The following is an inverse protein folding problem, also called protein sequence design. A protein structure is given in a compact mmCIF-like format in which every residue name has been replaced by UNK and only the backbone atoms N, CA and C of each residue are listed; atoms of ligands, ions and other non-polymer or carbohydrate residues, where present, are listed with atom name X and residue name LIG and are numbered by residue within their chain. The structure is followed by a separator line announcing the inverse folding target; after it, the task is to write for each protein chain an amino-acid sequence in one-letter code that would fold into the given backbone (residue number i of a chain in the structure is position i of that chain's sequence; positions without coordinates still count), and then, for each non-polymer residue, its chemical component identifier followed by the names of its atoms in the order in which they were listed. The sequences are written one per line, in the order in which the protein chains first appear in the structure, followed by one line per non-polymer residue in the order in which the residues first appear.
data_IF_674035680012
#
_entry.id   IF_674035680012
#
_cell.length_a   1.000
_cell.length_b   1.000
_cell.length_c   1.000
_cell.angle_alpha   90.00
_cell.angle_beta   90.00
_cell.angle_gamma   90.00
#
_symmetry.space_group_name_H-M   'P 1'
#
loop_
_entity.id
_entity.type
_entity.pdbx_description
1 polymer ?
#
# COMPACT_ATOMS: atom_id res chain seq x y z
N UNK A 1 -2.76 -13.69 1.19
CA UNK A 1 -1.81 -13.00 0.90
C UNK A 1 -2.26 -12.41 0.13
N UNK A 2 -1.97 -11.18 -0.34
CA UNK A 2 -2.03 -10.34 -1.57
C UNK A 2 -1.20 -9.38 -1.99
N UNK A 3 -0.60 -9.33 -3.38
CA UNK A 3 0.28 -8.32 -3.29
C UNK A 3 -0.04 -7.24 -4.61
N UNK A 4 0.11 -6.36 -4.34
CA UNK A 4 -0.13 -5.56 -5.33
C UNK A 4 1.30 -4.28 -5.34
N UNK A 5 1.61 -5.00 -6.29
CA UNK A 5 2.72 -4.20 -7.40
C UNK A 5 2.53 -2.67 -7.71
N UNK A 6 2.59 -1.79 -7.48
CA UNK A 6 2.10 0.07 -8.40
C UNK A 6 3.34 0.13 -9.24
N UNK A 7 4.36 -0.40 -9.46
CA UNK A 7 5.56 -0.04 -10.09
C UNK A 7 5.24 0.45 -11.40
N UNK A 8 4.53 -0.07 -11.62
CA UNK A 8 3.55 0.50 -13.59
C UNK A 8 2.76 1.48 -13.18
N UNK A 9 2.44 2.07 -12.03
CA UNK A 9 1.31 3.18 -11.80
C UNK A 9 -0.36 2.56 -11.97
N UNK A 10 -0.27 1.35 -11.63
CA UNK A 10 -1.65 1.26 -11.83
C UNK A 10 -2.66 2.04 -11.30
N UNK A 11 -3.56 1.85 -12.24
CA UNK A 11 -5.38 2.99 -11.97
C UNK A 11 -6.17 2.40 -10.98
N UNK A 12 -6.58 2.84 -9.90
CA UNK A 12 -7.25 2.98 -9.00
C UNK A 12 -8.22 1.61 -9.40
N UNK A 13 -8.98 1.77 -10.33
CA UNK A 13 -9.84 1.23 -11.06
C UNK A 13 -9.67 -0.36 -10.78
N UNK A 14 -8.57 -0.40 -11.45
CA UNK A 14 -7.86 -1.92 -11.65
C UNK A 14 -7.31 -2.56 -10.56
N UNK A 15 -7.13 -1.86 -9.72
CA UNK A 15 -6.59 -2.32 -8.09
C UNK A 15 -8.08 -2.38 -8.03
N UNK A 16 -9.20 -1.89 -7.20
CA UNK A 16 -9.92 -2.01 -6.48
C UNK A 16 -11.02 -3.59 -6.97
N UNK A 17 -10.79 -3.42 -8.65
CA UNK A 17 -11.48 -4.60 -9.51
C UNK A 17 -10.76 -5.86 -8.90
N UNK A 18 -9.56 -6.08 -8.57
CA UNK A 18 -8.73 -6.97 -8.44
C UNK A 18 -8.83 -7.57 -6.96
N UNK A 19 -8.76 -6.59 -6.03
CA UNK A 19 -9.39 -6.72 -4.90
C UNK A 19 -10.64 -7.19 -4.34
N UNK A 20 -11.45 -6.76 -4.76
CA UNK A 20 -12.73 -7.24 -4.72
C UNK A 20 -12.41 -8.79 -5.69
N UNK A 21 -12.14 -8.61 -6.69
CA UNK A 21 -12.42 -10.10 -7.36
C UNK A 21 -11.56 -11.32 -6.15
N UNK A 22 -10.48 -10.78 -5.76
CA UNK A 22 -9.56 -11.85 -5.10
C UNK A 22 -10.30 -11.77 -3.23
N UNK A 23 -10.65 -10.70 -2.79
CA UNK A 23 -11.53 -11.05 -1.47
C UNK A 23 -12.55 -12.04 -1.84
N UNK A 24 -13.41 -11.74 -2.36
CA UNK A 24 -14.24 -12.50 -2.78
C UNK A 24 -13.83 -14.10 -3.30
N UNK A 25 -13.07 -14.49 -3.32
CA UNK A 25 -12.45 -16.05 -3.81
C UNK A 25 -13.25 -16.05 -5.11
N UNK A 26 -13.02 -14.69 -6.40
CA UNK A 26 -13.70 -14.58 -7.49
C UNK A 26 -15.09 -15.04 -7.47
N UNK A 27 -16.41 -14.78 -6.43
CA UNK A 27 -17.32 -15.23 -6.37
C UNK A 27 -18.02 -13.88 -6.74
N UNK A 28 -17.72 -12.38 -6.89
CA UNK A 28 -18.59 -11.39 -7.26
C UNK A 28 -18.18 -11.12 -8.69
N UNK A 29 -19.26 -11.09 -9.45
CA UNK A 29 -19.54 -11.34 -10.73
C UNK A 29 -20.12 -9.54 -10.99
N UNK A 30 -20.67 -8.91 -10.44
CA UNK A 30 -21.46 -7.61 -10.45
C UNK A 30 -20.05 -6.82 -9.45
N UNK A 31 -19.18 -5.79 -10.31
CA UNK A 31 -18.25 -4.97 -9.49
C UNK A 31 -18.94 -3.59 -9.07
N UNK A 32 -19.06 -2.78 -8.21
CA UNK A 32 -19.62 -1.66 -7.19
C UNK A 32 -19.47 -0.41 -8.61
N UNK A 33 -20.50 0.37 -9.17
CA UNK A 33 -20.52 1.08 -10.31
C UNK A 33 -19.35 2.54 -10.23
N UNK A 34 -19.10 2.76 -8.37
CA UNK A 34 -18.46 3.87 -7.80
C UNK A 34 -17.32 3.61 -7.12
N UNK A 35 -16.14 4.15 -6.66
CA UNK A 35 -14.84 4.17 -6.27
C UNK A 35 -15.65 3.72 -4.85
N UNK A 36 -16.22 4.83 -3.88
CA UNK A 36 -16.58 4.59 -2.90
C UNK A 36 -17.77 3.63 -2.22
N UNK A 37 -18.59 3.15 -3.20
CA UNK A 37 -18.95 1.57 -3.04
C UNK A 37 -17.72 0.84 -2.76
N UNK A 38 -16.81 0.58 -3.93
CA UNK A 38 -16.25 -0.39 -4.25
C UNK A 38 -14.97 -0.14 -2.75
N UNK A 39 -14.55 0.61 -2.28
CA UNK A 39 -14.42 0.79 -0.60
C UNK A 39 -14.47 0.48 0.38
N UNK A 40 -16.37 0.68 0.46
CA UNK A 40 -17.23 -0.23 1.30
C UNK A 40 -17.21 -1.64 1.38
N UNK A 41 -17.22 -2.40 0.11
CA UNK A 41 -17.18 -3.46 0.01
C UNK A 41 -15.90 -4.07 0.13
N UNK A 42 -14.68 -3.19 0.07
CA UNK A 42 -12.95 -3.95 0.39
C UNK A 42 -13.21 -4.12 1.69
N UNK A 43 -13.92 -2.58 2.76
CA UNK A 43 -13.77 -2.81 4.09
C UNK A 43 -14.62 -4.08 4.52
N UNK A 44 -15.42 -4.40 4.12
CA UNK A 44 -16.76 -5.16 4.44
C UNK A 44 -15.81 -6.43 4.98
N UNK A 45 -15.44 -7.04 3.38
CA UNK A 45 -14.28 -8.18 3.41
C UNK A 45 -12.59 -8.18 4.27
N UNK A 46 -12.46 -7.15 4.54
CA UNK A 46 -11.44 -7.02 5.83
C UNK A 46 -11.90 -7.47 6.86
N UNK A 47 -12.88 -7.24 7.03
CA UNK A 47 -13.35 -7.26 8.43
C UNK A 47 -14.03 -8.56 8.74
N UNK A 48 -14.62 -8.89 7.53
CA UNK A 48 -15.15 -10.54 8.09
C UNK A 48 -14.03 -11.04 7.80
N UNK A 49 -12.94 -11.35 7.09
CA UNK A 49 -11.57 -11.96 6.92
C UNK A 49 -10.75 -11.51 7.40
N UNK A 50 -9.56 -12.07 8.06
CA UNK A 50 -8.20 -12.09 8.36
C UNK A 50 -7.36 -12.04 6.55
N UNK A 51 -7.30 -10.60 6.11
CA UNK A 51 -6.50 -10.80 5.06
C UNK A 51 -4.71 -10.26 5.54
N UNK A 52 -3.81 -10.35 4.61
CA UNK A 52 -2.51 -9.88 4.43
C UNK A 52 -2.85 -9.01 3.29
N UNK A 53 -2.41 -7.61 2.89
CA UNK A 53 -2.57 -7.58 1.58
C UNK A 53 -1.37 -6.34 1.79
N UNK A 54 -0.06 -6.34 0.71
CA UNK A 54 0.97 -5.56 0.32
C UNK A 54 0.55 -4.47 -0.63
N UNK A 55 0.81 -3.11 -0.49
CA UNK A 55 0.88 -2.45 -1.57
C UNK A 55 2.38 -1.63 -1.95
N UNK A 56 2.84 -2.38 -2.95
CA UNK A 56 4.48 -1.90 -2.63
C UNK A 56 4.83 -1.30 -4.16
N UNK A 57 5.57 -0.55 -3.97
CA UNK A 57 6.32 0.95 -4.71
C UNK A 57 5.36 1.81 -4.70
N UNK A 58 4.27 2.17 -3.49
CA UNK A 58 3.87 3.22 -3.70
C UNK A 58 4.50 4.70 -4.27
N UNK A 59 5.73 4.48 -4.42
CA UNK A 59 6.32 5.47 -4.94
C UNK A 59 5.87 6.44 -6.82
N UNK A 60 5.70 4.93 -7.11
CA UNK A 60 5.80 4.78 -8.71
C UNK A 60 4.22 6.01 -8.80
N UNK A 61 3.21 5.81 -7.91
CA UNK A 61 2.11 6.70 -8.28
C UNK A 61 1.80 8.09 -7.67
N UNK A 62 3.18 8.39 -6.72
CA UNK A 62 3.48 10.21 -6.39
C UNK A 62 4.15 11.09 -7.32
N UNK A 63 4.16 12.38 -7.51
CA UNK A 63 4.93 13.29 -7.93
C UNK A 63 6.30 13.03 -7.97
N UNK A 64 6.95 12.68 -8.71
CA UNK A 64 8.84 12.37 -8.79
C UNK A 64 9.10 13.80 -8.05
N UNK A 65 8.62 15.03 -8.32
CA UNK A 65 9.30 16.29 -8.26
C UNK A 65 9.18 16.73 -6.90
N UNK A 66 8.33 16.11 -6.21
CA UNK A 66 7.54 16.46 -4.70
C UNK A 66 7.80 15.52 -3.66
N UNK A 67 8.86 15.72 -3.21
CA UNK A 67 8.97 15.26 -1.72
C UNK A 67 7.85 15.48 -0.83
N UNK A 68 7.04 15.18 -0.95
CA UNK A 68 5.92 15.65 0.05
C UNK A 68 4.80 14.63 -0.31
N UNK A 69 4.67 13.38 -0.68
CA UNK A 69 3.97 12.27 -0.87
C UNK A 69 2.74 12.84 -1.64
N UNK A 70 2.86 13.65 -2.62
CA UNK A 70 2.14 14.20 -3.28
C UNK A 70 1.35 13.02 -4.08
N UNK A 71 0.13 12.70 -4.33
CA UNK A 71 -0.13 11.60 -5.74
C UNK A 71 0.32 12.41 -7.24
N UNK A 72 0.58 11.96 -8.35
CA UNK A 72 0.68 12.17 -9.46
C UNK A 72 -1.14 12.57 -10.42
N UNK A 73 -1.01 13.51 -11.18
CA UNK A 73 -2.55 13.76 -11.50
C UNK A 73 -3.64 12.42 -11.83
N UNK A 74 -4.73 12.20 -11.41
CA UNK A 74 -5.33 11.13 -12.07
C UNK A 74 -4.97 9.79 -10.48
N UNK A 75 -4.38 10.09 -9.84
CA UNK A 75 -4.21 9.20 -8.50
C UNK A 75 -4.33 9.50 -7.32
N UNK A 76 -5.19 10.53 -7.00
CA UNK A 76 -5.54 11.14 -5.77
C UNK A 76 -6.27 10.10 -5.31
N UNK A 77 -7.05 9.38 -5.81
CA UNK A 77 -8.23 8.45 -4.87
C UNK A 77 -7.06 7.07 -4.73
N UNK A 78 -6.08 7.16 -4.09
CA UNK A 78 -5.09 6.64 -3.51
C UNK A 78 -5.24 7.16 -2.41
N UNK A 79 -5.38 8.35 -1.59
CA UNK A 79 -5.35 9.15 -0.86
C UNK A 79 -6.06 8.32 0.25
N UNK A 80 -7.82 8.61 -0.31
CA UNK A 80 -8.87 8.01 0.23
C UNK A 80 -8.67 6.48 0.52
N UNK A 81 -8.34 5.54 -0.30
CA UNK A 81 -8.13 4.26 0.06
C UNK A 81 -7.28 3.99 1.43
N UNK A 82 -6.15 4.93 1.42
CA UNK A 82 -4.97 4.19 2.32
C UNK A 82 -5.68 4.89 3.61
N UNK A 83 -6.41 6.37 3.24
CA UNK A 83 -7.03 6.82 4.71
C UNK A 83 -7.97 5.95 5.02
N UNK A 84 -9.07 5.69 4.23
CA UNK A 84 -10.14 4.53 4.79
C UNK A 84 -9.61 3.28 5.39
N UNK A 85 -8.31 2.20 4.39
CA UNK A 85 -7.91 1.81 5.18
C UNK A 85 -7.15 1.94 6.44
N UNK A 86 -6.50 3.18 6.76
CA UNK A 86 -5.67 3.10 8.38
C UNK A 86 -6.52 3.83 9.19
N UNK A 87 -7.91 4.28 8.90
CA UNK A 87 -9.10 4.84 10.05
C UNK A 87 -9.89 3.90 10.04
N UNK A 88 -10.52 2.71 9.84
CA UNK A 88 -11.33 1.80 9.88
C UNK A 88 -10.92 0.94 10.52
N UNK A 89 -11.93 0.15 11.48
CA UNK A 89 -11.35 -1.05 12.50
C UNK A 89 -11.62 -2.26 11.45
N UNK A 90 -10.74 -3.16 11.19
CA UNK A 90 -11.27 -3.96 10.50
C UNK A 90 -9.39 -5.02 11.22
N UNK A 91 -9.90 -6.16 10.87
CA UNK A 91 -9.48 -7.68 11.54
C UNK A 91 -8.27 -7.96 10.28
N UNK A 92 -7.68 -7.30 9.13
CA UNK A 92 -6.85 -7.40 8.22
C UNK A 92 -5.24 -6.54 8.49
N UNK A 93 -4.60 -7.15 8.19
CA UNK A 93 -2.91 -6.24 8.21
C UNK A 93 -2.75 -5.88 6.80
N UNK A 94 -2.49 -4.57 6.67
CA UNK A 94 -2.14 -3.46 5.51
C UNK A 94 -1.10 -3.10 5.31
N UNK A 95 0.02 -3.61 4.76
CA UNK A 95 1.17 -3.34 4.30
C UNK A 95 1.87 -2.65 3.52
N UNK A 96 2.38 -1.26 3.23
CA UNK A 96 2.50 -0.01 2.06
C UNK A 96 4.07 0.08 2.45
N UNK A 97 4.88 -0.45 1.23
CA UNK A 97 6.06 -0.02 0.57
C UNK A 97 6.22 1.09 -0.10
N UNK A 98 7.21 2.59 0.61
CA UNK A 98 7.32 3.60 -0.08
C UNK A 98 8.39 4.13 0.37
N UNK A 99 9.19 5.26 -0.80
CA UNK A 99 10.22 5.98 -0.46
C UNK A 99 10.16 7.60 0.53
N UNK A 100 8.36 7.60 0.07
CA UNK A 100 8.00 8.96 0.48
C UNK A 100 7.04 8.90 1.60
N UNK A 101 7.13 9.44 2.29
CA UNK A 101 6.03 9.22 3.92
C UNK A 101 4.22 10.33 3.21
N UNK A 102 3.89 9.44 3.08
CA UNK A 102 1.97 9.63 3.00
C UNK A 102 1.23 10.48 3.76
N UNK A 103 1.14 12.00 3.65
CA UNK A 103 0.85 12.60 4.61
C UNK A 103 -0.93 11.80 5.23
N UNK A 104 -1.46 10.77 5.02
CA UNK A 104 -2.65 10.41 5.48
C UNK A 104 -2.13 9.18 6.19
N UNK A 105 -1.23 8.78 6.11
CA UNK A 105 -0.50 7.56 6.88
C UNK A 105 -0.05 8.39 8.20
N UNK A 106 0.96 9.24 8.09
CA UNK A 106 1.79 9.77 9.06
C UNK A 106 0.89 10.32 10.06
N UNK A 107 -0.37 11.23 9.60
CA UNK A 107 -1.49 11.81 10.34
C UNK A 107 -2.06 10.57 11.59
N UNK A 108 -2.51 9.44 10.64
CA UNK A 108 -2.86 8.04 11.53
C UNK A 108 -2.33 7.28 12.10
N UNK A 109 -0.70 7.74 12.01
CA UNK A 109 0.37 6.81 12.59
C UNK A 109 0.24 7.17 14.14
N UNK A 110 0.41 6.27 15.31
CA UNK A 110 0.62 6.82 16.59
C UNK A 110 0.23 6.04 17.34
N UNK A 111 0.93 5.74 19.12
CA UNK A 111 0.97 4.86 19.93
C UNK A 111 -0.24 4.45 20.23
N UNK A 112 -1.43 5.17 20.04
CA UNK A 112 -2.73 4.59 20.49
C UNK A 112 -3.34 4.57 19.26
N UNK A 113 -2.70 4.09 17.96
CA UNK A 113 -4.06 3.42 16.74
C UNK A 113 -3.26 1.98 16.33
N UNK A 114 -3.74 1.57 15.42
CA UNK A 114 -2.88 0.12 14.90
C UNK A 114 -1.85 0.49 13.46
N UNK A 115 -1.74 2.03 13.51
CA UNK A 115 -1.39 2.07 12.27
C UNK A 115 0.73 2.72 12.69
N UNK A 116 1.44 2.03 11.54
CA UNK A 116 2.69 1.95 12.40
C UNK A 116 3.67 2.55 11.25
N UNK A 117 4.55 2.97 11.07
CA UNK A 117 5.48 3.22 10.13
C UNK A 117 7.04 2.55 10.88
N UNK A 118 7.74 2.19 9.62
CA UNK A 118 8.97 1.37 10.27
C UNK A 118 9.50 2.10 8.68
N UNK A 119 10.64 3.42 9.01
CA UNK A 119 11.84 3.90 8.47
C UNK A 119 12.75 2.70 8.11
N UNK A 120 13.29 2.71 7.06
CA UNK A 120 14.68 1.52 6.84
C UNK A 120 15.59 2.52 6.69
N UNK A 121 16.31 2.25 7.37
CA UNK A 121 17.72 3.03 7.30
C UNK A 121 18.58 2.42 6.10
N UNK A 122 19.28 3.37 5.66
CA UNK A 122 20.52 2.97 4.79
C UNK A 122 21.37 2.23 5.79
N UNK A 123 21.72 1.24 5.06
CA UNK A 123 23.06 0.13 5.04
C UNK A 123 24.06 0.17 5.64
N UNK A 124 24.23 -0.35 6.88
CA UNK A 124 25.37 -0.14 7.75
C UNK A 124 26.71 -0.60 6.88
N UNK A 125 28.05 -1.04 7.65
CA UNK A 125 29.00 -1.61 7.14
C UNK A 125 28.75 -3.09 6.98
N UNK A 126 27.78 -4.16 7.49
CA UNK A 126 27.63 -5.09 7.02
C UNK A 126 26.90 -5.25 5.31
N UNK A 127 26.25 -4.05 5.07
CA UNK A 127 26.68 -4.30 3.53
C UNK A 127 27.97 -4.54 2.32
N UNK A 128 29.48 -4.36 3.44
CA UNK A 128 30.55 -5.07 2.78
C UNK A 128 30.37 -6.64 3.12
N UNK A 129 29.86 -7.60 3.67
CA UNK A 129 29.35 -8.58 4.51
C UNK A 129 28.56 -9.42 2.74
N UNK A 130 27.36 -8.53 2.49
CA UNK A 130 26.50 -8.78 1.87
C UNK A 130 27.03 -8.81 -0.03
N UNK A 131 28.05 -7.78 0.17
CA UNK A 131 29.11 -7.86 -1.16
C UNK A 131 30.06 -8.93 -1.28
N UNK A 132 30.73 -9.19 -0.53
CA UNK A 132 31.48 -10.06 -1.03
C UNK A 132 30.77 -11.62 -0.80
N UNK A 133 29.47 -11.62 0.33
CA UNK A 133 29.02 -13.12 -0.19
C UNK A 133 28.37 -12.82 -1.82
N UNK A 134 28.02 -12.07 -2.19
CA UNK A 134 27.72 -11.50 -3.54
C UNK A 134 28.93 -11.97 -4.95
N UNK A 135 30.00 -11.82 -4.19
CA UNK A 135 31.47 -12.13 -5.07
C UNK A 135 32.37 -10.76 -5.52
N UNK A 136 31.10 -9.24 -5.23
CA UNK A 136 31.59 -8.25 -5.38
C UNK A 136 32.83 -7.85 -4.33
N UNK A 137 33.76 -7.29 -4.73
CA UNK A 137 35.06 -6.74 -4.25
C UNK A 137 35.09 -5.17 -4.37
N UNK A 138 35.04 -4.82 -2.91
CA UNK A 138 35.46 -3.33 -2.58
C UNK A 138 36.77 -3.09 -2.97
N UNK A 139 36.85 -2.21 -3.89
CA UNK A 139 38.17 -1.94 -4.18
C UNK A 139 38.79 -0.45 -3.22
#
# INVERSE_FOLDING_TARGET
MYWISLQNARLMQQVTEDLIKFLSNQQEVELPESLNACYLKILDYLTERRWLIIFDNVESILESNYFAGKYRPGYENYSELFHQLGSCFHNSSIVITTREQLPEIKRLAGGATPVRIFELKGIDDSAVGILRRKGIKAE
#
